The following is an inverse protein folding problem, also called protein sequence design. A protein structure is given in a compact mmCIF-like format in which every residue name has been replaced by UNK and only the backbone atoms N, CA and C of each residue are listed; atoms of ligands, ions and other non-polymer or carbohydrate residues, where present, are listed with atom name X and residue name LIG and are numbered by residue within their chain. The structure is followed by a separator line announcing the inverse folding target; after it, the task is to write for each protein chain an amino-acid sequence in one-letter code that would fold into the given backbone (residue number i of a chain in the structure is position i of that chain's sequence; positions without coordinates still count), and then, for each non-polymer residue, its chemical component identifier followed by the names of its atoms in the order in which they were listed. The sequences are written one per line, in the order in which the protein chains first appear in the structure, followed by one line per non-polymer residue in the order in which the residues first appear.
data_IF_750997443384
#
_entry.id   IF_750997443384
#
_cell.length_a   1.000
_cell.length_b   1.000
_cell.length_c   1.000
_cell.angle_alpha   90.00
_cell.angle_beta   90.00
_cell.angle_gamma   90.00
#
_symmetry.space_group_name_H-M   'P 1'
#
loop_
_entity.id
_entity.type
_entity.pdbx_description
1 polymer ?
#
# COMPACT_ATOMS: atom_id res chain seq x y z
N UNK A 1 19.75 9.53 8.71
CA UNK A 1 19.60 7.92 8.69
C UNK A 1 21.47 7.94 8.31
N UNK A 2 22.11 6.72 8.34
CA UNK A 2 23.24 6.80 7.68
C UNK A 2 23.22 6.73 5.94
N UNK A 3 23.90 7.45 5.31
CA UNK A 3 23.84 7.30 3.78
C UNK A 3 24.91 6.32 3.39
N UNK A 4 23.60 5.62 2.38
CA UNK A 4 24.11 4.53 1.63
C UNK A 4 24.09 4.67 0.64
N UNK A 5 25.57 5.15 -0.18
CA UNK A 5 25.50 5.65 -1.20
C UNK A 5 25.24 4.08 -2.47
N UNK A 6 24.35 4.58 -3.42
CA UNK A 6 23.76 3.12 -4.32
C UNK A 6 25.31 2.88 -5.18
N UNK A 7 25.08 1.38 -5.29
CA UNK A 7 26.53 0.70 -6.16
C UNK A 7 26.50 1.19 -7.63
N UNK A 8 27.49 0.99 -8.62
CA UNK A 8 27.46 1.50 -9.47
C UNK A 8 26.39 0.65 -10.70
N UNK A 9 25.98 -0.57 -10.07
CA UNK A 9 24.76 -1.28 -10.34
C UNK A 9 23.59 -0.83 -10.31
N UNK A 10 23.29 -0.83 -9.41
CA UNK A 10 21.85 -0.47 -8.63
C UNK A 10 21.87 1.55 -9.66
N UNK A 11 22.85 2.38 -9.52
CA UNK A 11 22.85 3.71 -9.78
C UNK A 11 22.46 2.97 -11.56
N UNK A 12 23.09 2.31 -12.37
CA UNK A 12 22.59 2.44 -13.61
C UNK A 12 21.23 1.56 -13.74
N UNK A 13 21.13 0.82 -13.04
CA UNK A 13 19.81 -0.01 -13.19
C UNK A 13 18.46 1.27 -13.17
N UNK A 14 18.63 2.11 -12.02
CA UNK A 14 17.33 3.05 -11.33
C UNK A 14 17.81 3.93 -12.92
N UNK A 15 18.92 4.26 -12.92
CA UNK A 15 18.75 5.50 -14.61
C UNK A 15 18.29 5.15 -15.40
N UNK A 16 18.62 3.89 -15.72
CA UNK A 16 17.50 3.33 -17.02
C UNK A 16 16.15 2.82 -16.82
N UNK A 17 15.47 3.02 -15.71
CA UNK A 17 14.30 2.54 -15.26
C UNK A 17 13.31 4.24 -15.45
N UNK A 18 14.25 5.38 -14.87
CA UNK A 18 13.58 6.45 -14.64
C UNK A 18 13.51 7.52 -15.66
N UNK A 19 14.58 7.38 -16.73
CA UNK A 19 14.54 7.44 -18.11
C UNK A 19 12.90 6.86 -18.66
N UNK A 20 12.43 5.78 -18.57
CA UNK A 20 11.23 5.00 -19.35
C UNK A 20 9.93 5.70 -19.30
N UNK A 21 9.21 6.21 -19.85
CA UNK A 21 7.76 6.43 -20.26
C UNK A 21 7.24 5.35 -19.43
N UNK A 22 5.73 5.92 -18.23
CA UNK A 22 4.91 5.20 -17.96
C UNK A 22 4.06 4.18 -19.42
N UNK A 23 3.77 3.26 -19.14
CA UNK A 23 2.91 2.37 -20.21
C UNK A 23 1.22 2.48 -19.38
N UNK A 24 0.01 2.26 -20.37
CA UNK A 24 -0.93 2.80 -20.37
C UNK A 24 -1.67 1.51 -19.24
N UNK A 25 -1.25 0.71 -18.79
CA UNK A 25 -1.20 -0.22 -17.90
C UNK A 25 -1.62 1.01 -15.85
N UNK A 26 -0.55 1.51 -16.13
CA UNK A 26 -0.44 2.79 -14.91
C UNK A 26 -1.28 4.08 -14.96
N UNK A 27 -1.94 4.23 -15.90
CA UNK A 27 -2.32 5.69 -16.41
C UNK A 27 -4.00 5.64 -16.38
N UNK A 28 -4.69 6.61 -15.28
CA UNK A 28 -5.89 6.48 -15.53
C UNK A 28 -6.17 8.09 -16.29
N UNK A 29 -7.35 8.14 -16.49
CA UNK A 29 -7.96 9.06 -16.89
C UNK A 29 -9.59 9.81 -16.28
N UNK A 30 -9.63 10.95 -16.08
CA UNK A 30 -10.54 11.61 -15.53
C UNK A 30 -11.27 12.96 -16.62
N UNK A 31 -12.44 13.18 -16.37
CA UNK A 31 -12.84 14.15 -17.34
C UNK A 31 -12.97 15.11 -16.40
N UNK A 32 -11.68 16.73 -16.86
CA UNK A 32 -11.78 18.07 -16.38
C UNK A 32 -12.37 19.14 -17.07
N UNK A 33 -11.71 19.97 -16.78
CA UNK A 33 -12.64 21.71 -16.75
C UNK A 33 -12.14 21.74 -18.62
N UNK A 34 -11.03 21.44 -18.89
CA UNK A 34 -10.16 21.57 -20.20
C UNK A 34 -10.45 19.76 -20.85
N UNK A 35 -10.96 19.25 -20.96
CA UNK A 35 -11.30 17.99 -21.43
C UNK A 35 -10.48 17.07 -20.23
N UNK A 36 -10.21 15.52 -21.17
CA UNK A 36 -9.43 14.66 -20.66
C UNK A 36 -8.13 15.36 -19.69
N UNK A 37 -8.00 14.89 -18.24
CA UNK A 37 -7.01 14.72 -17.68
C UNK A 37 -6.27 13.60 -17.73
N UNK A 38 -4.66 13.02 -17.63
CA UNK A 38 -4.66 11.55 -17.41
C UNK A 38 -3.84 11.72 -16.45
N UNK A 39 -3.79 10.74 -15.80
CA UNK A 39 -3.17 10.71 -14.35
C UNK A 39 -2.74 9.40 -13.89
N UNK A 40 -1.70 9.15 -12.54
CA UNK A 40 -1.37 8.07 -12.02
C UNK A 40 -2.38 8.00 -10.63
N UNK A 41 -2.41 7.38 -9.52
CA UNK A 41 -3.03 6.79 -8.24
C UNK A 41 -1.80 7.08 -7.60
N UNK A 42 -2.15 7.44 -6.32
CA UNK A 42 -0.99 7.64 -5.60
C UNK A 42 -0.53 5.91 -4.98
N UNK A 43 -1.32 4.97 -4.85
CA UNK A 43 -0.85 3.75 -5.13
C UNK A 43 0.16 3.29 -6.16
N UNK A 44 -0.20 3.99 -7.38
CA UNK A 44 0.68 3.42 -8.29
C UNK A 44 2.16 4.36 -8.19
N UNK A 45 2.31 5.52 -7.75
CA UNK A 45 3.53 6.05 -7.38
C UNK A 45 4.42 5.39 -6.38
N UNK A 46 3.56 4.80 -5.21
CA UNK A 46 4.78 4.40 -4.45
C UNK A 46 4.55 2.75 -5.01
N UNK A 47 3.67 1.81 -5.71
CA UNK A 47 4.53 0.75 -6.32
C UNK A 47 6.06 0.98 -6.76
N UNK A 48 5.27 1.99 -7.75
CA UNK A 48 6.98 1.90 -8.66
C UNK A 48 7.73 2.12 -8.23
N UNK A 49 7.52 3.81 -7.09
CA UNK A 49 8.96 3.83 -6.68
C UNK A 49 9.41 2.68 -5.68
N UNK A 50 9.19 1.77 -4.92
CA UNK A 50 9.35 0.70 -4.24
C UNK A 50 9.75 -0.49 -5.28
N UNK A 51 9.41 -0.49 -6.63
CA UNK A 51 9.93 -0.95 -7.60
C UNK A 51 11.24 -0.81 -8.31
N UNK A 52 11.70 0.46 -7.98
CA UNK A 52 12.90 1.10 -8.63
C UNK A 52 13.70 1.31 -7.74
N UNK A 53 13.42 1.82 -6.45
CA UNK A 53 14.02 2.05 -5.48
C UNK A 53 14.90 0.95 -4.40
N UNK A 54 13.41 0.23 -4.15
CA UNK A 54 13.36 -1.13 -3.25
C UNK A 54 12.52 -0.52 -1.80
N UNK A 55 11.31 -0.94 -1.42
CA UNK A 55 11.40 -0.56 -0.02
C UNK A 55 11.85 0.42 0.93
N UNK A 56 13.01 -0.29 1.10
CA UNK A 56 14.34 0.60 1.87
C UNK A 56 14.73 1.70 1.43
N UNK A 57 14.97 1.46 -0.02
CA UNK A 57 15.71 2.54 -0.63
C UNK A 57 15.29 4.39 -0.55
N UNK A 58 13.92 4.79 -0.23
CA UNK A 58 13.62 6.03 -0.46
C UNK A 58 12.51 5.88 0.63
N UNK A 59 11.96 7.05 1.09
CA UNK A 59 11.25 7.45 2.27
C UNK A 59 10.32 8.63 1.95
N UNK A 60 9.38 9.28 2.72
CA UNK A 60 8.39 10.26 2.73
C UNK A 60 8.71 10.76 4.34
N UNK A 61 9.02 12.60 4.03
CA UNK A 61 8.53 13.24 5.41
C UNK A 61 7.67 14.08 5.13
N UNK A 62 6.88 14.69 5.83
CA UNK A 62 5.74 15.85 5.78
C UNK A 62 6.53 16.58 6.24
N UNK A 63 7.03 18.11 5.34
CA UNK A 63 7.77 19.02 6.62
C UNK A 63 6.92 20.25 6.61
N UNK A 64 6.02 20.99 6.15
CA UNK A 64 5.04 21.52 6.66
C UNK A 64 3.13 20.69 6.47
N UNK A 65 2.59 21.52 6.77
CA UNK A 65 0.76 21.59 6.89
C UNK A 65 0.28 22.44 7.16
N UNK A 66 0.12 23.51 6.02
CA UNK A 66 -0.78 24.72 6.38
C UNK A 66 -2.38 24.43 5.33
N UNK A 67 -3.29 25.24 6.37
CA UNK A 67 -4.41 25.56 6.33
C UNK A 67 -4.88 26.87 5.48
N UNK A 68 -4.68 26.77 4.47
CA UNK A 68 -4.77 28.15 3.60
C UNK A 68 -6.32 28.60 3.44
N UNK A 69 -7.45 28.07 4.28
CA UNK A 69 -9.01 28.48 4.44
C UNK A 69 -9.78 27.48 4.87
N UNK A 70 -10.07 28.49 5.66
CA UNK A 70 -11.73 27.54 5.80
C UNK A 70 -12.92 28.19 6.40
N UNK A 71 -13.84 27.99 5.37
CA UNK A 71 -14.80 29.09 4.83
C UNK A 71 -16.06 27.96 5.58
N UNK A 72 -17.43 29.00 6.03
CA UNK A 72 -18.44 28.30 6.34
C UNK A 72 -19.79 28.56 5.43
N UNK A 73 -20.40 28.34 4.63
CA UNK A 73 -21.55 28.79 4.24
C UNK A 73 -22.83 28.93 5.21
N UNK A 74 -23.71 29.61 5.03
CA UNK A 74 -25.28 30.12 5.95
C UNK A 74 -25.95 28.54 6.16
N UNK A 75 -25.80 27.62 5.16
CA UNK A 75 -26.32 26.29 5.22
C UNK A 75 -25.41 25.66 5.68
N UNK A 76 -24.51 25.83 6.44
CA UNK A 76 -23.38 24.69 7.57
C UNK A 76 -22.84 24.29 6.38
N UNK A 77 -22.07 24.63 5.59
CA UNK A 77 -21.64 23.86 4.52
C UNK A 77 -19.69 24.25 4.72
N UNK A 78 -19.42 23.21 4.27
CA UNK A 78 -17.66 23.52 4.86
C UNK A 78 -16.70 23.21 3.68
N UNK A 79 -15.97 24.63 3.29
CA UNK A 79 -15.17 24.37 1.94
C UNK A 79 -13.75 24.90 2.82
N UNK A 80 -12.32 23.93 2.60
CA UNK A 80 -11.25 24.01 2.76
C UNK A 80 -10.27 23.86 1.82
N UNK A 81 -9.08 24.45 1.84
CA UNK A 81 -8.08 24.13 1.04
C UNK A 81 -6.84 23.74 2.17
N UNK A 82 -6.22 23.01 1.81
CA UNK A 82 -4.64 22.79 2.17
C UNK A 82 -3.78 22.32 1.34
N UNK A 83 -2.39 22.88 1.83
CA UNK A 83 -0.95 22.57 1.38
C UNK A 83 -0.39 22.18 2.02
N UNK A 84 0.40 21.10 1.57
CA UNK A 84 1.39 19.99 2.53
C UNK A 84 2.51 20.16 1.32
N UNK A 85 3.41 20.46 1.92
CA UNK A 85 5.23 20.25 1.85
C UNK A 85 5.84 18.95 2.44
N UNK A 86 6.16 18.12 1.36
CA UNK A 86 6.45 16.42 1.38
C UNK A 86 8.01 16.50 1.34
N UNK A 87 9.08 16.23 1.83
CA UNK A 87 10.35 15.46 1.31
C UNK A 87 10.47 14.00 0.76
N UNK A 88 10.95 13.95 0.01
CA UNK A 88 10.99 12.44 -0.51
C UNK A 88 12.77 12.34 -0.26
N UNK A 89 13.39 11.60 0.05
CA UNK A 89 14.35 11.22 0.20
C UNK A 89 15.14 9.72 -0.11
N UNK A 90 16.03 9.51 -0.99
CA UNK A 90 16.10 8.55 -1.28
C UNK A 90 17.56 7.71 -0.07
N UNK A 91 18.02 6.56 -0.09
CA UNK A 91 19.20 5.73 0.77
C UNK A 91 20.47 6.36 0.47
N UNK A 92 21.12 7.34 -0.33
CA UNK A 92 22.16 7.76 -0.36
C UNK A 92 22.24 9.34 -0.47
N UNK A 93 20.93 9.83 0.58
CA UNK A 93 20.55 11.27 1.01
C UNK A 93 20.28 12.28 -0.33
N UNK A 94 20.04 11.57 -1.68
CA UNK A 94 19.53 12.67 -2.65
C UNK A 94 17.98 12.27 -2.56
N UNK A 95 17.72 14.16 -2.73
CA UNK A 95 15.97 14.17 -2.00
C UNK A 95 15.73 15.30 -2.72
N UNK A 96 13.99 15.28 -2.68
CA UNK A 96 13.24 16.30 -3.54
C UNK A 96 12.10 16.83 -2.79
N UNK A 97 12.26 17.98 -2.78
CA UNK A 97 10.76 18.70 -1.72
C UNK A 97 9.87 19.51 -3.02
N UNK A 98 8.49 18.51 -2.79
CA UNK A 98 7.49 19.65 -3.36
C UNK A 98 6.11 20.01 -2.81
N UNK A 99 5.57 20.88 -2.80
CA UNK A 99 3.99 21.19 -2.16
C UNK A 99 2.77 20.88 -3.29
N UNK A 100 1.88 19.69 -2.68
CA UNK A 100 0.92 19.65 -2.91
C UNK A 100 -0.31 20.28 -2.27
N UNK A 101 -1.60 19.77 -2.84
CA UNK A 101 -3.29 20.52 -2.44
C UNK A 101 -4.08 19.79 -2.71
N UNK A 102 -4.50 19.81 -1.52
CA UNK A 102 -6.07 19.11 -1.17
C UNK A 102 -7.01 19.94 -0.76
N UNK A 103 -8.32 19.66 -1.27
CA UNK A 103 -9.59 20.61 -0.87
C UNK A 103 -10.76 19.93 -0.88
N UNK A 104 -11.95 20.30 -0.15
CA UNK A 104 -12.75 19.71 0.18
C UNK A 104 -13.97 20.73 -0.03
N UNK A 105 -14.92 20.69 -1.29
CA UNK A 105 -15.76 21.79 -1.28
C UNK A 105 -17.45 21.22 -0.72
N UNK A 106 -17.82 22.05 -0.27
CA UNK A 106 -19.55 21.56 0.07
C UNK A 106 -19.86 20.30 0.96
N UNK A 107 -19.15 20.29 2.18
CA UNK A 107 -19.08 19.42 3.20
C UNK A 107 -19.55 19.37 4.10
N UNK A 108 -20.28 18.25 4.48
CA UNK A 108 -21.21 18.56 6.11
C UNK A 108 -20.88 18.29 6.82
N UNK A 109 -19.76 17.93 6.83
CA UNK A 109 -19.02 18.31 8.66
C UNK A 109 -17.67 18.95 8.25
N UNK A 110 -17.25 19.67 9.57
CA UNK A 110 -15.39 19.96 9.52
C UNK A 110 -14.45 19.01 9.37
N UNK A 111 -14.81 18.13 10.27
CA UNK A 111 -14.13 16.77 10.15
C UNK A 111 -14.24 16.37 8.91
N UNK A 112 -14.76 15.53 7.66
CA UNK A 112 -14.67 15.30 6.87
C UNK A 112 -13.95 16.03 5.48
N UNK A 113 -14.36 17.41 5.80
CA UNK A 113 -13.60 18.30 5.40
C UNK A 113 -12.07 18.33 5.47
N UNK A 114 -11.82 18.38 6.48
CA UNK A 114 -10.42 18.47 7.09
C UNK A 114 -9.47 17.03 6.86
N UNK A 115 -10.15 15.56 6.87
CA UNK A 115 -9.78 14.54 6.48
C UNK A 115 -9.78 14.42 4.76
N UNK A 116 -10.56 15.08 4.22
CA UNK A 116 -10.45 14.79 3.02
C UNK A 116 -9.38 15.44 1.88
N UNK A 117 -9.37 17.12 2.26
CA UNK A 117 -8.35 18.05 2.37
C UNK A 117 -6.77 17.25 2.35
N UNK A 118 -6.62 17.33 3.46
CA UNK A 118 -5.26 16.44 4.07
C UNK A 118 -4.59 15.31 3.32
N UNK A 119 -5.78 14.37 3.47
CA UNK A 119 -5.48 13.02 2.38
C UNK A 119 -5.06 13.56 0.90
N UNK A 120 -5.93 13.93 0.24
CA UNK A 120 -5.57 14.66 -0.97
C UNK A 120 -4.24 15.48 -0.77
N UNK A 121 -3.82 16.43 -0.15
CA UNK A 121 -2.84 17.42 -0.24
C UNK A 121 -1.42 16.00 0.00
N UNK A 122 -1.53 15.36 0.82
CA UNK A 122 -0.13 14.37 1.37
C UNK A 122 0.10 13.69 0.15
N UNK A 123 -1.18 12.63 -0.92
CA UNK A 123 -1.60 12.12 -1.86
C UNK A 123 -0.72 12.70 -3.08
N UNK A 124 -0.85 13.59 -3.04
CA UNK A 124 -0.68 14.85 -4.24
C UNK A 124 1.10 15.23 -3.85
N UNK A 125 1.03 16.14 -2.83
CA UNK A 125 2.56 16.57 -2.32
C UNK A 125 3.59 15.07 -2.55
N UNK A 126 3.11 14.16 -2.19
CA UNK A 126 3.90 12.66 -2.89
C UNK A 126 4.18 12.35 -4.28
N UNK A 127 3.24 12.19 -4.41
CA UNK A 127 3.18 12.12 -6.36
C UNK A 127 4.25 13.21 -7.46
N UNK A 128 3.94 14.74 -6.41
CA UNK A 128 4.84 15.43 -7.09
C UNK A 128 6.51 15.43 -6.60
N UNK A 129 6.23 15.38 -5.66
CA UNK A 129 7.98 14.48 -5.15
C UNK A 129 8.91 13.78 -5.71
N UNK A 130 7.63 12.70 -5.98
CA UNK A 130 8.40 11.66 -6.96
C UNK A 130 8.45 11.41 -8.07
N UNK A 131 7.81 13.02 -8.76
CA UNK A 131 7.51 12.87 -10.63
C UNK A 131 9.26 13.66 -10.87
N UNK A 132 9.43 14.08 -9.95
CA UNK A 132 10.79 15.37 -9.87
C UNK A 132 12.63 13.73 -10.08
N UNK A 133 12.40 12.76 -9.58
CA UNK A 133 13.28 11.78 -10.14
C UNK A 133 13.21 11.07 -11.43
N UNK A 134 12.08 11.38 -12.21
CA UNK A 134 12.47 10.79 -13.61
C UNK A 134 10.96 11.09 -13.96
N UNK A 135 11.09 10.11 -15.22
CA UNK A 135 9.83 9.38 -16.24
C UNK A 135 8.08 8.82 -15.54
N UNK A 136 9.34 7.79 -15.43
CA UNK A 136 8.89 6.70 -14.44
C UNK A 136 7.91 7.04 -13.62
N UNK A 137 8.95 8.12 -12.52
CA UNK A 137 7.50 8.51 -11.81
C UNK A 137 6.43 9.37 -11.64
N UNK A 138 6.15 9.80 -13.15
CA UNK A 138 5.39 10.80 -14.05
C UNK A 138 5.73 11.90 -14.20
N UNK A 139 6.90 11.99 -14.29
CA UNK A 139 7.67 13.49 -15.11
C UNK A 139 7.08 13.19 -16.65
N UNK A 140 6.77 11.86 -17.47
CA UNK A 140 6.14 12.09 -18.69
C UNK A 140 4.98 12.72 -18.87
N UNK A 141 3.88 12.41 -17.77
CA UNK A 141 2.55 13.43 -17.93
C UNK A 141 1.96 14.62 -18.40
N UNK A 142 3.31 15.63 -18.12
CA UNK A 142 3.80 16.71 -18.58
C UNK A 142 4.52 16.93 -20.27
N UNK A 143 4.49 16.01 -20.66
CA UNK A 143 4.61 15.89 -22.28
C UNK A 143 3.42 15.18 -23.46
N UNK A 144 3.05 16.24 -24.27
CA UNK A 144 2.01 16.71 -24.83
C UNK A 144 2.11 15.24 -25.96
N UNK A 145 3.47 14.98 -26.32
CA UNK A 145 3.49 13.85 -27.66
C UNK A 145 3.33 13.09 -26.63
N UNK A 146 3.91 12.58 -25.95
CA UNK A 146 3.70 11.22 -25.04
C UNK A 146 2.58 11.12 -25.17
N UNK A 147 1.56 11.98 -24.20
CA UNK A 147 0.45 12.21 -23.75
C UNK A 147 -0.64 11.89 -25.02
N UNK A 148 -0.16 12.37 -26.38
CA UNK A 148 -1.37 12.27 -27.72
C UNK A 148 -0.81 10.84 -27.81
N UNK A 149 0.43 9.67 -27.62
CA UNK A 149 0.25 8.90 -28.27
C UNK A 149 0.12 7.62 -27.37
N UNK A 150 -0.24 7.70 -26.26
CA UNK A 150 -0.46 6.49 -24.95
C UNK A 150 -1.81 7.02 -24.88
N UNK A 151 -2.58 7.96 -25.13
CA UNK A 151 -3.82 7.90 -25.37
C UNK A 151 -4.83 7.44 -26.42
N UNK A 152 -3.63 6.96 -27.39
CA UNK A 152 -4.18 5.48 -28.67
C UNK A 152 -3.80 4.54 -28.32
N UNK A 153 -3.46 4.31 -27.27
CA UNK A 153 -3.02 2.90 -26.78
C UNK A 153 -4.31 2.08 -25.86
N UNK A 154 -4.61 0.52 -25.78
CA UNK A 154 -5.66 -0.02 -25.01
C UNK A 154 -4.87 -0.17 -23.45
N UNK A 155 -5.50 -0.07 -22.83
CA UNK A 155 -5.51 0.15 -21.36
C UNK A 155 -5.58 -1.76 -21.62
N UNK A 156 -4.25 -2.15 -21.26
CA UNK A 156 -4.66 -4.25 -20.62
C UNK A 156 -5.41 -4.41 -19.24
N UNK A 157 -6.03 -5.38 -19.55
CA UNK A 157 -6.81 -5.51 -18.80
C UNK A 157 -6.39 -6.78 -18.18
N UNK A 158 -5.63 -6.57 -16.88
CA UNK A 158 -5.48 -7.87 -15.67
C UNK A 158 -6.35 -8.27 -15.24
N UNK A 159 -6.05 -10.06 -15.75
CA UNK A 159 -7.10 -10.74 -14.69
C UNK A 159 -6.95 -10.80 -13.40
N UNK A 160 -8.07 -10.30 -12.33
CA UNK A 160 -7.36 -11.20 -11.46
C UNK A 160 -7.35 -12.22 -11.12
N UNK A 161 -6.53 -12.84 -10.21
CA UNK A 161 -5.69 -14.06 -10.19
C UNK A 161 -5.46 -14.06 -8.68
N UNK A 162 -6.28 -15.26 -8.06
CA UNK A 162 -6.03 -15.64 -6.29
C UNK A 162 -5.25 -16.32 -5.55
N UNK A 163 -4.50 -16.55 -7.16
CA UNK A 163 -3.47 -17.51 -6.77
C UNK A 163 -1.57 -17.35 -6.31
N UNK A 164 -1.70 -15.54 -6.30
CA UNK A 164 -0.74 -15.07 -5.17
C UNK A 164 -1.16 -13.97 -4.10
N UNK A 165 -2.12 -13.74 -3.91
CA UNK A 165 -2.72 -13.12 -2.89
C UNK A 165 -1.94 -13.72 -1.70
N UNK A 166 -1.23 -12.65 -0.75
CA UNK A 166 -0.33 -12.69 0.69
C UNK A 166 -2.13 -13.37 1.46
N UNK A 167 -2.17 -14.53 2.25
CA UNK A 167 -2.54 -15.30 3.44
C UNK A 167 -1.91 -15.36 4.37
N UNK A 168 -2.53 -15.09 5.45
CA UNK A 168 -2.02 -15.84 7.01
C UNK A 168 -2.17 -17.52 6.87
N UNK A 169 -1.06 -17.64 7.65
CA UNK A 169 -1.29 -19.53 7.62
C UNK A 169 -2.51 -20.46 7.75
N UNK A 170 -3.27 -20.08 8.60
CA UNK A 170 -4.26 -20.30 8.70
C UNK A 170 -5.32 -20.51 7.92
N UNK A 171 -5.37 -19.45 6.77
CA UNK A 171 -6.55 -19.50 5.75
C UNK A 171 -5.95 -19.96 4.24
N UNK A 172 -4.33 -20.31 4.33
CA UNK A 172 -3.66 -20.73 2.83
C UNK A 172 -4.69 -22.83 2.95
N UNK A 173 -5.54 -22.54 1.99
CA UNK A 173 -5.82 -23.48 1.95
C UNK A 173 -5.06 -24.78 1.03
N UNK A 174 -4.17 -24.21 0.52
CA UNK A 174 -2.77 -25.06 -0.68
C UNK A 174 -2.06 -26.20 0.86
N UNK A 175 -1.45 -25.07 1.83
CA UNK A 175 -1.15 -25.47 2.45
C UNK A 175 -1.74 -26.40 3.38
N UNK A 176 -3.29 -26.65 3.74
CA UNK A 176 -3.98 -27.61 4.20
C UNK A 176 -3.96 -28.93 3.31
N UNK A 177 -4.11 -29.00 2.41
CA UNK A 177 -4.26 -29.88 0.88
C UNK A 177 -3.30 -30.66 1.03
N UNK A 178 -1.75 -30.08 1.20
CA UNK A 178 -0.80 -30.53 0.68
C UNK A 178 -0.13 -31.18 1.73
N UNK A 179 -0.42 -30.96 3.65
CA UNK A 179 -0.34 -31.55 4.29
C UNK A 179 -1.09 -32.58 4.86
N UNK A 180 -2.13 -32.74 3.92
CA UNK A 180 -3.07 -33.88 3.91
C UNK A 180 -2.82 -34.79 3.28
N UNK A 181 -2.25 -34.58 1.62
CA UNK A 181 -1.76 -35.30 0.67
C UNK A 181 -0.42 -36.11 1.25
N UNK A 182 0.62 -35.36 1.68
CA UNK A 182 1.57 -36.03 2.75
C UNK A 182 0.99 -36.92 3.77
N UNK A 183 0.33 -36.33 4.59
CA UNK A 183 -0.09 -37.60 5.53
C UNK A 183 -0.67 -38.79 4.88
N UNK A 184 -1.42 -39.03 3.81
CA UNK A 184 -2.13 -40.04 2.67
C UNK A 184 -1.07 -40.77 2.72
N UNK A 185 0.03 -40.38 2.11
CA UNK A 185 1.11 -40.90 1.06
C UNK A 185 1.72 -41.54 2.27
N UNK A 186 1.96 -40.92 3.38
CA UNK A 186 3.16 -41.90 4.13
C UNK A 186 2.12 -42.54 4.78
N UNK A 187 0.94 -42.69 4.93
CA UNK A 187 -0.17 -43.63 5.57
C UNK A 187 -0.10 -44.86 4.36
N UNK A 188 -0.17 -44.57 3.28
CA UNK A 188 -0.49 -45.60 2.36
C UNK A 188 1.28 -46.18 2.14
N UNK A 189 2.77 -45.75 2.25
CA UNK A 189 3.42 -46.35 2.38
C UNK A 189 3.78 -47.31 3.82
N UNK A 190 2.90 -46.69 4.96
CA UNK A 190 3.45 -47.51 6.08
C UNK A 190 2.10 -49.36 5.97
N UNK A 191 1.15 -48.84 4.89
CA UNK A 191 0.40 -50.17 4.06
C UNK A 191 0.70 -50.97 4.02
N UNK A 192 1.77 -50.76 2.48
CA UNK A 192 2.38 -51.40 1.91
C UNK A 192 3.45 -52.27 2.48
N UNK A 193 4.05 -51.62 3.54
CA UNK A 193 5.12 -52.22 3.93
C UNK A 193 4.37 -53.56 5.32
N UNK A 194 3.45 -53.15 5.95
CA UNK A 194 2.65 -53.79 6.93
C UNK A 194 2.53 -55.41 5.75
N UNK A 195 1.79 -54.75 4.64
CA UNK A 195 1.35 -56.10 4.12
C UNK A 195 2.08 -56.63 2.84
N UNK A 196 3.28 -56.40 2.47
CA UNK A 196 4.74 -56.99 2.48
C UNK A 196 5.35 -57.92 2.82
N UNK A 197 5.33 -57.19 4.27
CA UNK A 197 5.36 -58.17 5.91
C UNK A 197 4.71 -59.17 5.83
N UNK A 198 3.47 -59.11 5.74
CA UNK A 198 2.26 -60.04 6.07
C UNK A 198 2.47 -61.39 4.93
N UNK A 199 2.76 -60.84 3.37
CA UNK A 199 3.27 -61.82 2.25
C UNK A 199 4.19 -62.87 2.58
N UNK A 200 5.46 -62.09 3.13
CA UNK A 200 6.25 -62.70 3.41
C UNK A 200 6.10 -63.67 4.68
N UNK A 201 5.52 -63.83 5.71
CA UNK A 201 5.44 -64.16 6.78
C UNK A 201 4.48 -65.64 6.16
N UNK A 202 3.08 -65.36 5.12
CA UNK A 202 2.77 -66.47 4.48
C UNK A 202 3.56 -67.19 3.78
N UNK A 203 4.58 -66.83 3.11
CA UNK A 203 5.37 -67.33 2.36
C UNK A 203 6.24 -68.38 3.11
N UNK A 204 7.08 -67.93 4.35
CA UNK A 204 7.54 -69.15 5.34
C UNK A 204 6.74 -69.95 5.46
N UNK A 205 5.55 -69.69 6.19
CA UNK A 205 4.54 -70.66 6.78
C UNK A 205 4.19 -71.65 6.01
N UNK A 206 3.66 -71.03 4.49
CA UNK A 206 3.49 -71.88 3.34
C UNK A 206 4.94 -73.12 3.09
N UNK A 207 6.22 -72.62 3.32
CA UNK A 207 6.91 -73.80 2.89
C UNK A 207 7.35 -74.49 4.56
N UNK A 208 7.28 -74.51 5.32
CA UNK A 208 7.01 -75.15 6.75
C UNK A 208 6.13 -76.07 6.39
N UNK A 209 4.78 -76.11 5.89
CA UNK A 209 3.89 -77.26 5.70
C UNK A 209 4.21 -78.20 4.87
N UNK A 210 5.40 -78.14 4.26
CA UNK A 210 6.13 -79.32 3.26
C UNK A 210 6.97 -80.20 3.34
N UNK A 211 7.40 -80.50 4.92
CA UNK A 211 7.99 -81.78 5.56
C UNK A 211 6.74 -82.97 5.67
N UNK A 212 6.95 -83.71 5.44
CA UNK A 212 6.15 -85.11 6.37
C UNK A 212 7.12 -85.41 7.37
N UNK A 213 6.96 -85.09 8.83
CA UNK A 213 7.35 -85.39 9.74
C UNK A 213 6.72 -86.63 10.75
N UNK A 214 7.07 -87.60 11.27
CA UNK A 214 6.95 -89.27 10.91
C UNK A 214 5.89 -89.11 12.74
N UNK A 215 4.89 -90.00 12.95
CA UNK A 215 4.46 -89.90 13.89
C UNK A 215 5.11 -91.00 14.57
N UNK A 216 5.84 -90.41 16.25
CA UNK A 216 6.41 -91.43 16.97
C UNK A 216 6.40 -91.43 18.34
N UNK A 217 5.63 -92.26 19.33
CA UNK A 217 4.66 -92.03 20.34
C UNK A 217 6.26 -92.28 21.30
N UNK A 218 5.99 -91.58 22.45
CA UNK A 218 6.34 -91.62 23.68
C UNK A 218 5.80 -90.51 24.83
N UNK A 219 6.31 -90.95 26.10
CA UNK A 219 4.99 -90.90 27.07
C UNK A 219 5.85 -89.26 28.26
N UNK A 220 5.07 -88.87 29.07
CA UNK A 220 5.31 -87.92 29.63
C UNK A 220 5.92 -87.60 31.00
N UNK A 221 6.85 -86.45 30.72
CA UNK A 221 7.42 -86.10 32.07
C UNK A 221 7.08 -84.26 32.53
N UNK A 222 6.15 -83.96 33.44
CA UNK A 222 5.82 -83.18 34.64
C UNK A 222 6.58 -81.85 34.64
N UNK A 223 6.37 -80.92 34.79
CA UNK A 223 6.53 -79.72 35.56
C UNK A 223 5.77 -78.74 36.28
N UNK A 224 4.80 -78.62 37.02
CA UNK A 224 4.26 -77.30 37.88
C UNK A 224 4.95 -76.51 37.49
N UNK A 225 4.37 -74.81 38.00
CA UNK A 225 3.23 -74.69 38.61
C UNK A 225 3.52 -72.82 38.38
N UNK A 226 2.35 -72.09 38.09
CA UNK A 226 0.95 -71.91 38.99
C UNK A 226 0.12 -70.95 37.48
N UNK A 227 -0.97 -70.46 38.69
CA UNK A 227 -1.83 -69.15 38.02
C UNK A 227 -1.66 -67.98 38.41
N UNK A 228 -2.06 -66.77 37.70
CA UNK A 228 -2.95 -65.70 38.03
C UNK A 228 -3.87 -64.90 36.99
N UNK A 229 -4.48 -64.61 36.98
CA UNK A 229 -6.14 -64.88 37.30
C UNK A 229 -6.84 -63.37 37.81
N UNK A 230 -7.43 -62.78 37.05
CA UNK A 230 -8.63 -62.23 36.93
C UNK A 230 -9.26 -61.94 35.10
N UNK A 231 -10.54 -62.15 34.68
CA UNK A 231 -12.04 -62.49 35.49
C UNK A 231 -12.82 -60.94 35.27
N UNK A 232 -13.78 -61.53 34.57
CA UNK A 232 -15.04 -60.42 33.79
C UNK A 232 -15.16 -60.41 32.63
N UNK A 233 -16.01 -60.69 31.47
CA UNK A 233 -17.03 -61.36 31.74
C UNK A 233 -18.48 -60.52 32.62
N UNK A 234 -19.58 -60.23 32.08
CA UNK A 234 -20.32 -60.16 30.68
C UNK A 234 -20.74 -58.85 30.48
N UNK A 235 -21.76 -58.65 29.55
CA UNK A 235 -22.54 -59.73 28.51
C UNK A 235 -23.08 -58.38 26.93
N UNK A 236 -22.78 -59.45 25.48
CA UNK A 236 -23.53 -60.46 25.32
C UNK A 236 -25.05 -60.23 24.71
N UNK A 237 -25.47 -60.50 23.70
CA UNK A 237 -27.15 -59.69 23.15
C UNK A 237 -26.32 -58.65 21.85
N UNK A 238 -26.29 -59.05 21.01
CA UNK A 238 -26.44 -59.73 19.59
C UNK A 238 -28.13 -59.53 18.87
N UNK A 239 -27.89 -59.34 17.58
CA UNK A 239 -29.01 -59.12 16.59
C UNK A 239 -29.61 -58.12 15.93
N UNK A 240 -29.90 -57.81 15.40
CA UNK A 240 -29.75 -57.90 13.71
C UNK A 240 -30.56 -57.28 12.34
N UNK A 241 -29.93 -56.67 11.28
CA UNK A 241 -30.08 -56.48 10.04
C UNK A 241 -31.78 -56.10 10.20
N UNK A 242 -32.08 -54.76 9.21
CA UNK A 242 -32.90 -54.61 8.18
C UNK A 242 -31.99 -53.43 7.31
N UNK A 243 -32.39 -53.68 5.93
CA UNK A 243 -31.99 -52.57 4.61
C UNK A 243 -32.96 -51.42 4.66
N UNK A 244 -32.85 -50.60 3.42
CA UNK A 244 -33.74 -50.61 2.33
C UNK A 244 -34.39 -49.12 2.74
N UNK A 245 -34.46 -48.71 1.26
CA UNK A 245 -35.22 -47.40 1.04
C UNK A 245 -34.86 -45.66 1.10
N UNK A 246 -34.57 -45.11 0.41
CA UNK A 246 -34.71 -43.76 -0.14
C UNK A 246 -36.19 -43.20 0.03
N UNK A 247 -36.31 -41.87 0.36
CA UNK A 247 -37.21 -40.55 -0.07
C UNK A 247 -36.63 -39.45 -0.57
N UNK A 248 -36.70 -38.90 -1.44
CA UNK A 248 -36.66 -37.73 -1.40
C UNK A 248 -38.05 -36.53 -1.43
N UNK A 249 -37.56 -35.60 -0.77
CA UNK A 249 -39.16 -34.18 0.09
C UNK A 249 -37.95 -33.28 -0.56
N UNK A 250 -38.62 -32.87 -1.73
CA UNK A 250 -38.94 -31.20 -1.60
C UNK A 250 -39.20 -30.36 -0.98
N UNK A 251 -38.30 -29.32 -0.08
CA UNK A 251 -39.54 -28.57 0.33
C UNK A 251 -38.99 -27.09 0.15
N UNK A 252 -40.29 -26.31 0.07
CA UNK A 252 -40.10 -25.35 -0.46
C UNK A 252 -39.96 -24.20 0.71
N UNK A 253 -39.29 -23.01 0.95
CA UNK A 253 -39.25 -22.08 1.84
C UNK A 253 -39.17 -20.66 1.42
N UNK A 254 -39.72 -19.92 1.84
CA UNK A 254 -39.67 -18.80 1.06
C UNK A 254 -39.08 -17.42 1.68
N UNK A 255 -39.85 -16.37 1.30
CA UNK A 255 -38.76 -15.16 0.99
C UNK A 255 -38.93 -14.19 2.44
N UNK A 256 -38.12 -13.24 2.75
CA UNK A 256 -38.12 -12.53 3.89
C UNK A 256 -38.23 -13.37 5.43
N UNK A 257 -36.51 -13.64 5.64
CA UNK A 257 -36.48 -13.22 6.97
C UNK A 257 -34.85 -13.07 6.79
N UNK A 258 -34.43 -11.92 6.40
CA UNK A 258 -33.45 -11.24 6.42
C UNK A 258 -32.64 -10.72 7.67
N UNK A 259 -31.47 -11.26 8.86
CA UNK A 259 -31.46 -10.26 9.80
C UNK A 259 -30.31 -9.43 9.25
N UNK A 260 -31.04 -7.89 9.51
CA UNK A 260 -29.86 -6.88 9.12
C UNK A 260 -28.70 -6.73 9.81
N UNK A 261 -27.91 -7.67 9.25
CA UNK A 261 -26.57 -7.31 10.28
C UNK A 261 -25.95 -5.57 9.77
N UNK A 262 -26.15 -5.24 10.84
CA UNK A 262 -25.65 -3.43 11.39
C UNK A 262 -23.93 -3.80 11.07
N UNK A 263 -23.47 -4.04 9.88
CA UNK A 263 -21.60 -4.27 10.66
C UNK A 263 -21.20 -2.94 10.72
N UNK A 264 -20.17 -3.15 11.56
CA UNK A 264 -19.31 -1.78 11.87
C UNK A 264 -19.13 -0.84 10.73
N UNK A 265 -18.89 0.33 11.27
CA UNK A 265 -18.27 1.47 10.27
C UNK A 265 -17.06 1.37 9.46
N UNK A 266 -16.32 0.54 10.07
CA UNK A 266 -14.97 0.11 9.82
C UNK A 266 -14.39 -1.00 8.52
N UNK A 267 -16.18 -0.98 7.91
CA UNK A 267 -15.55 -1.41 6.63
C UNK A 267 -14.88 -1.29 5.37
N UNK A 268 -13.86 -1.50 4.80
CA UNK A 268 -13.23 -0.77 3.76
C UNK A 268 -13.64 -1.34 2.42
N UNK A 269 -14.33 -0.12 2.46
CA UNK A 269 -15.22 0.23 0.63
C UNK A 269 -15.54 1.54 1.08
N UNK A 270 -15.09 2.36 0.40
CA UNK A 270 -15.91 2.43 -1.22
C UNK A 270 -15.02 3.94 -2.06
N UNK A 271 -14.78 3.81 -2.98
CA UNK A 271 -14.79 4.75 -3.95
C UNK A 271 -13.39 5.91 -3.05
N UNK A 272 -12.34 6.04 -3.65
CA UNK A 272 -11.44 7.03 -3.71
C UNK A 272 -9.72 7.58 -3.43
N UNK A 273 -9.16 6.04 -3.76
CA UNK A 273 -7.63 5.98 -3.54
C UNK A 273 -7.11 6.61 -2.06
N UNK A 274 -7.49 7.68 -1.43
CA UNK A 274 -6.59 8.64 -0.92
C UNK A 274 -6.43 8.25 0.51
N UNK A 275 -7.72 6.76 1.00
CA UNK A 275 -7.88 6.26 2.42
C UNK A 275 -6.04 5.69 2.54
N UNK A 276 -5.11 5.16 2.07
CA UNK A 276 -4.26 4.11 2.62
C UNK A 276 -3.13 5.03 3.68
N UNK A 277 -3.09 6.28 3.42
CA UNK A 277 -2.29 7.16 4.26
C UNK A 277 -2.80 7.07 6.14
N UNK A 278 -3.59 6.52 6.24
CA UNK A 278 -4.61 7.18 7.29
C UNK A 278 -3.39 6.49 8.74
N UNK A 279 -3.21 5.31 8.25
CA UNK A 279 -2.62 4.32 9.37
C UNK A 279 -1.16 4.71 9.44
N UNK A 280 -0.72 5.71 8.48
CA UNK A 280 1.04 6.31 9.03
C UNK A 280 0.49 7.19 9.17
N UNK A 281 -0.03 7.99 9.49
CA UNK A 281 0.11 9.44 10.09
C UNK A 281 0.07 9.92 11.64
N UNK A 282 -1.21 8.94 11.74
CA UNK A 282 -1.05 8.26 13.57
C UNK A 282 -0.23 8.03 13.86
N UNK A 283 0.93 7.47 13.44
CA UNK A 283 2.01 7.52 14.48
C UNK A 283 2.60 7.91 15.15
N UNK A 284 2.41 9.63 14.49
CA UNK A 284 3.13 10.35 15.33
C UNK A 284 2.46 11.83 16.14
N UNK A 285 1.48 11.54 15.91
CA UNK A 285 0.42 12.30 16.83
C UNK A 285 0.15 12.27 18.20
N UNK A 286 0.59 10.78 18.40
CA UNK A 286 0.03 10.04 20.06
C UNK A 286 1.24 10.66 21.40
N UNK A 287 2.61 11.14 20.56
CA UNK A 287 3.42 11.65 21.40
C UNK A 287 3.48 13.10 21.92
N UNK A 288 3.05 14.09 21.28
CA UNK A 288 3.05 15.72 22.04
C UNK A 288 1.64 15.81 22.69
N UNK A 289 0.44 15.36 23.04
CA UNK A 289 -0.56 15.67 23.92
C UNK A 289 -0.19 14.91 25.52
N UNK A 290 0.99 15.89 25.81
CA UNK A 290 1.67 15.20 27.06
C UNK A 290 2.31 16.50 28.12
N UNK A 291 2.49 17.65 27.87
CA UNK A 291 3.07 18.64 28.77
C UNK A 291 1.73 19.74 29.62
N UNK A 292 2.06 20.20 30.15
CA UNK A 292 1.52 20.84 31.14
C UNK A 292 0.61 22.43 30.83
N UNK A 293 -0.87 22.50 31.25
CA UNK A 293 -0.75 24.48 31.49
C UNK A 293 -0.06 24.12 33.20
N UNK A 294 0.09 25.62 33.39
CA UNK A 294 0.56 26.26 34.48
C UNK A 294 0.12 27.57 34.52
N UNK A 295 -1.18 27.95 35.31
CA UNK A 295 -1.53 28.95 35.74
C UNK A 295 -0.34 30.17 36.55
N UNK A 296 -0.29 31.24 35.70
CA UNK A 296 0.21 31.94 36.87
C UNK A 296 -0.45 33.45 36.06
N UNK A 297 -0.96 34.21 37.13
CA UNK A 297 -2.13 35.35 37.09
C UNK A 297 -1.57 36.83 37.89
N UNK A 298 -1.22 37.39 37.20
CA UNK A 298 -0.75 38.95 37.55
C UNK A 298 -1.70 40.19 37.42
N UNK A 299 -1.54 40.99 38.12
CA UNK A 299 -2.90 42.12 38.12
C UNK A 299 -2.80 42.88 37.07
N UNK A 300 -3.52 43.58 36.04
CA UNK A 300 -3.32 44.89 35.15
C UNK A 300 -3.00 46.20 36.23
N UNK A 301 -2.46 46.70 37.30
CA UNK A 301 -2.77 47.97 37.58
C UNK A 301 -0.88 48.82 37.90
N UNK A 302 0.01 49.43 37.39
CA UNK A 302 0.65 50.65 37.72
C UNK A 302 0.97 51.34 36.98
N UNK A 303 0.65 52.69 36.80
CA UNK A 303 1.60 53.68 35.69
C UNK A 303 2.26 54.45 36.66
N UNK A 304 2.82 54.93 36.10
CA UNK A 304 4.39 56.15 36.10
C UNK A 304 4.56 57.04 34.46
N UNK A 305 4.11 58.28 34.43
CA UNK A 305 4.38 58.79 33.81
C UNK A 305 6.21 59.41 33.61
N UNK A 306 5.97 59.86 32.20
CA UNK A 306 7.44 60.12 31.57
C UNK A 306 7.16 61.86 31.11
N UNK A 307 7.98 62.27 31.50
CA UNK A 307 8.29 64.06 31.12
C UNK A 307 8.15 64.43 29.61
N UNK A 308 7.63 65.46 29.56
CA UNK A 308 7.91 65.68 27.87
C UNK A 308 8.30 67.14 27.97
N UNK A 309 9.26 67.94 27.49
CA UNK A 309 9.78 69.27 26.61
C UNK A 309 11.00 68.33 25.99
N UNK A 310 11.49 69.68 25.22
CA UNK A 310 10.91 70.38 24.22
C UNK A 310 11.35 70.71 22.76
N UNK A 311 10.95 71.31 21.90
CA UNK A 311 11.63 71.72 20.80
C UNK A 311 11.48 73.31 20.97
N UNK A 312 13.02 74.19 20.04
CA UNK A 312 12.50 74.18 18.65
C UNK A 312 13.93 74.05 17.82
N UNK A 313 14.63 74.55 16.74
CA UNK A 313 14.09 75.41 15.89
C UNK A 313 14.23 74.71 14.32
N UNK A 314 13.88 76.07 13.24
CA UNK A 314 14.33 76.15 12.08
C UNK A 314 13.92 77.51 11.88
N UNK A 315 14.14 78.03 10.48
CA UNK A 315 14.67 77.45 9.22
C UNK A 315 15.55 78.25 8.55
N UNK A 316 15.67 78.22 7.16
CA UNK A 316 16.57 78.78 6.09
C UNK A 316 16.97 77.77 5.36
N UNK A 317 17.21 77.99 3.37
CA UNK A 317 16.79 78.50 2.25
C UNK A 317 17.28 78.95 1.28
N UNK A 318 16.73 78.91 0.11
CA UNK A 318 17.24 78.55 -1.19
C UNK A 318 18.22 80.18 -1.83
N UNK A 319 18.50 80.51 -2.89
CA UNK A 319 18.29 78.93 -4.31
C UNK A 319 19.89 78.84 -5.12
N UNK A 320 19.50 78.08 -6.43
CA UNK A 320 20.47 78.10 -7.68
C UNK A 320 21.53 77.75 -7.16
N UNK A 321 22.71 77.07 -8.72
CA UNK A 321 22.82 77.94 -9.98
C UNK A 321 23.20 76.65 -10.92
N UNK A 322 22.41 76.69 -12.14
CA UNK A 322 22.84 76.31 -13.82
C UNK A 322 23.92 75.47 -14.15
N UNK A 323 23.39 74.47 -14.83
CA UNK A 323 24.48 74.05 -16.09
C UNK A 323 24.86 72.18 -16.12
N UNK A 324 24.93 71.67 -17.37
CA UNK A 324 24.67 71.82 -18.82
C UNK A 324 25.12 71.17 -19.69
N UNK A 325 24.15 70.98 -21.30
CA UNK A 325 24.88 70.32 -22.24
C UNK A 325 24.69 68.72 -21.69
N UNK A 326 23.76 67.63 -22.18
CA UNK A 326 23.39 67.14 -23.86
C UNK A 326 24.36 67.34 -24.63
N UNK A 327 24.19 65.84 -25.73
CA UNK A 327 23.51 65.17 -26.09
C UNK A 327 24.45 64.26 -27.42
N UNK A 328 23.92 63.67 -28.37
CA UNK A 328 22.20 62.80 -28.40
C UNK A 328 23.01 60.80 -28.83
N UNK A 329 22.00 60.20 -29.06
CA UNK A 329 21.77 59.03 -29.25
C UNK A 329 22.34 58.98 -31.53
N UNK A 330 22.52 57.89 -31.71
CA UNK A 330 22.50 57.52 -32.93
C UNK A 330 22.27 56.26 -33.44
N UNK A 331 21.90 56.21 -34.52
CA UNK A 331 20.81 55.60 -35.45
C UNK A 331 21.41 54.25 -36.51
N UNK A 332 20.31 53.16 -36.89
CA UNK A 332 20.28 52.68 -37.95
C UNK A 332 20.29 53.51 -39.17
N UNK A 333 20.55 52.91 -40.62
CA UNK A 333 20.27 51.92 -40.74
C UNK A 333 20.95 51.01 -42.35
N UNK A 334 20.73 50.04 -42.90
CA UNK A 334 20.47 49.78 -43.99
C UNK A 334 21.24 48.66 -44.86
N UNK A 335 20.39 47.69 -45.67
CA UNK A 335 21.53 47.05 -46.95
C UNK A 335 22.44 45.55 -46.80
N UNK A 336 22.11 44.60 -47.29
CA UNK A 336 21.47 43.89 -48.15
C UNK A 336 22.08 42.86 -49.08
N UNK A 337 21.51 41.60 -49.63
CA UNK A 337 22.21 41.00 -50.35
C UNK A 337 23.06 39.52 -49.47
N UNK A 338 23.27 38.63 -50.07
CA UNK A 338 22.49 37.55 -50.99
C UNK A 338 22.14 35.98 -50.21
N UNK A 339 21.72 35.49 -51.74
CA UNK A 339 21.06 34.01 -51.70
C UNK A 339 21.99 33.40 -52.57
N UNK A 340 22.36 31.94 -51.88
CA UNK A 340 23.12 30.90 -53.12
C UNK A 340 23.66 29.63 -51.94
N UNK A 341 23.69 28.75 -51.91
CA UNK A 341 23.53 27.73 -53.08
C UNK A 341 22.73 26.30 -53.24
N UNK A 342 22.66 25.95 -54.16
CA UNK A 342 21.88 24.28 -53.97
C UNK A 342 21.76 23.41 -55.36
N UNK A 343 22.68 22.41 -56.03
CA UNK A 343 22.31 21.66 -56.70
C UNK A 343 23.06 21.50 -57.98
N UNK A 344 24.05 20.51 -58.08
CA UNK A 344 24.47 20.22 -59.34
C UNK A 344 25.32 21.31 -60.57
N UNK A 345 26.74 20.52 -60.93
CA UNK A 345 26.65 19.55 -61.87
C UNK A 345 27.52 18.63 -60.80
#
# INVERSE_FOLDING_TARGET
MKEEPFSAEEHRHISEQLQKNLGPEWLNQRTGPNGKLTYIEGKTAINIANEIFGFNGWSSEIKDTTVDFVDISPEGRVNIGVSVTIKITLKDGTFHEDVGYGSSENARSKASAFEKARKQAVTDATKRALRSFGNALGNCLYDKVYLNSIGQMAKPQIKFTPLGLYRHDQFDSKKKDQLQIQQQAEQQRHQQQIENQRQRQRMIENQQCKQPTQIKQEQPSTHHIKLSSNTHNKSNGNHSNHANNNQHTNAHTDEDDRPHYLLPEDSFSYEGDDEFFVQMIQAEDELELGLSVKDDVEDPNSASVMPVTKSPESPKSLPDTIGGKREPPLSDPHHQIEKRQRVSQ
#
